data_IF_638336365127
#
_entry.id   IF_638336365127
#
_cell.length_a   1.000
_cell.length_b   1.000
_cell.length_c   1.000
_cell.angle_alpha   90.00
_cell.angle_beta   90.00
_cell.angle_gamma   90.00
#
_symmetry.space_group_name_H-M   'P 1'
#
loop_
_entity.id
_entity.type
_entity.pdbx_description
1 polymer ?
#
# COMPACT_ATOMS: atom_id res chain seq x y z
N UNK A 1 -4.08 8.36 16.80
CA UNK A 1 -5.89 8.31 16.70
C UNK A 1 -5.65 8.38 14.95
N UNK A 2 -4.73 8.79 13.96
CA UNK A 2 -4.83 8.62 12.60
C UNK A 2 -4.77 7.38 11.91
N UNK A 3 -3.49 6.42 12.46
CA UNK A 3 -3.41 5.05 12.28
C UNK A 3 -4.12 4.28 11.99
N UNK A 4 -4.87 3.99 12.97
CA UNK A 4 -6.13 2.97 12.82
C UNK A 4 -7.28 3.87 12.32
N UNK A 5 -7.78 4.77 11.93
CA UNK A 5 -9.04 5.21 11.30
C UNK A 5 -8.48 5.25 9.95
N UNK A 6 -7.10 5.05 9.34
CA UNK A 6 -6.75 5.07 8.14
C UNK A 6 -6.67 3.27 7.77
N UNK A 7 -6.12 2.69 8.43
CA UNK A 7 -6.23 1.12 8.16
C UNK A 7 -7.55 1.09 8.49
N UNK A 8 -8.44 1.28 9.14
CA UNK A 8 -9.88 1.01 9.06
C UNK A 8 -10.35 1.41 7.90
N UNK A 9 -10.08 2.36 6.73
CA UNK A 9 -10.17 2.84 5.94
C UNK A 9 -9.65 2.14 4.74
N UNK A 10 -8.82 1.62 4.99
CA UNK A 10 -8.32 0.76 3.77
C UNK A 10 -9.01 -0.76 3.84
N UNK A 11 -9.23 -1.26 4.96
CA UNK A 11 -9.93 -2.42 5.08
C UNK A 11 -11.44 -2.22 4.41
N UNK A 12 -11.95 -0.85 4.74
CA UNK A 12 -13.13 -0.90 4.55
C UNK A 12 -13.51 -0.74 2.77
N UNK A 13 -12.41 -0.31 2.18
CA UNK A 13 -12.57 0.29 0.53
C UNK A 13 -12.46 -1.28 -0.01
N UNK A 14 -11.36 -2.07 0.77
CA UNK A 14 -10.63 -3.40 0.71
C UNK A 14 -11.88 -4.58 0.57
N UNK A 15 -12.80 -4.48 1.44
CA UNK A 15 -14.30 -4.89 1.76
C UNK A 15 -14.73 -4.86 0.58
N UNK A 16 -15.48 -3.26 0.54
CA UNK A 16 -16.53 -2.83 -0.68
C UNK A 16 -15.18 -3.32 -1.99
N UNK A 17 -14.72 -3.59 -2.38
CA UNK A 17 -13.84 -4.24 -3.55
C UNK A 17 -14.32 -5.41 -3.57
N UNK A 18 -13.82 -5.96 -2.58
CA UNK A 18 -13.79 -7.49 -2.43
C UNK A 18 -15.45 -8.04 -1.81
N UNK A 19 -16.25 -7.56 -2.22
CA UNK A 19 -17.86 -7.63 -2.12
C UNK A 19 -17.94 -7.64 -3.41
N UNK A 20 -17.85 -6.21 -4.46
CA UNK A 20 -17.56 -6.40 -5.81
C UNK A 20 -17.61 -7.11 -7.12
N UNK A 21 -16.08 -8.09 -6.21
CA UNK A 21 -15.76 -8.69 -7.42
C UNK A 21 -16.31 -10.58 -6.89
N UNK A 22 -16.27 -10.43 -5.56
CA UNK A 22 -17.30 -11.99 -5.33
C UNK A 22 -18.53 -11.79 -5.95
N UNK A 23 -19.35 -11.03 -6.25
CA UNK A 23 -20.39 -10.99 -6.62
C UNK A 23 -20.63 -11.32 -8.45
N UNK A 24 -19.50 -10.60 -8.99
CA UNK A 24 -18.63 -10.34 -10.28
C UNK A 24 -18.49 -11.81 -10.79
N UNK A 25 -17.34 -12.81 -9.92
CA UNK A 25 -17.02 -14.08 -10.30
C UNK A 25 -17.94 -14.80 -9.42
N UNK A 26 -18.41 -14.73 -8.58
CA UNK A 26 -18.71 -16.07 -7.94
C UNK A 26 -17.92 -16.44 -6.75
N UNK A 27 -16.57 -15.99 -6.60
CA UNK A 27 -15.85 -16.87 -5.95
C UNK A 27 -15.48 -16.16 -4.56
N UNK A 28 -15.53 -16.63 -3.15
CA UNK A 28 -15.44 -15.93 -2.58
C UNK A 28 -13.77 -16.16 -1.59
N UNK A 29 -12.81 -16.80 -2.74
CA UNK A 29 -11.20 -16.48 -1.99
C UNK A 29 -11.15 -15.01 -2.74
N UNK A 30 -11.96 -14.36 -3.69
CA UNK A 30 -11.64 -12.67 -3.79
C UNK A 30 -11.72 -11.82 -2.46
N UNK A 31 -12.73 -12.08 -1.98
CA UNK A 31 -13.26 -11.36 -0.88
C UNK A 31 -12.04 -11.47 0.25
N UNK A 32 -11.50 -12.33 0.40
CA UNK A 32 -10.22 -12.22 1.53
C UNK A 32 -9.25 -12.26 1.03
N UNK A 33 -8.77 -12.18 -0.26
CA UNK A 33 -7.92 -11.62 -1.24
C UNK A 33 -7.64 -10.48 -1.38
N UNK A 34 -9.31 -9.52 -1.39
CA UNK A 34 -9.06 -8.09 -1.75
C UNK A 34 -8.56 -7.81 -0.10
N UNK A 35 -9.22 -8.58 1.49
CA UNK A 35 -8.77 -8.01 2.44
C UNK A 35 -7.37 -8.02 2.60
N UNK A 36 -7.24 -9.01 2.58
CA UNK A 36 -5.82 -9.49 2.81
C UNK A 36 -5.00 -8.76 1.86
N UNK A 37 -4.56 -8.17 0.92
CA UNK A 37 -4.24 -7.10 0.17
C UNK A 37 -4.00 -5.98 0.37
N UNK A 38 -5.23 -5.61 0.75
CA UNK A 38 -5.45 -3.94 1.90
C UNK A 38 -4.59 -3.99 2.63
N UNK A 39 -3.90 -4.88 3.18
CA UNK A 39 -3.50 -4.84 4.82
C UNK A 39 -1.79 -5.15 4.52
N UNK A 40 -1.73 -6.11 3.57
CA UNK A 40 -0.64 -7.13 3.51
C UNK A 40 0.30 -5.74 2.72
N UNK A 41 -0.09 -4.59 1.77
CA UNK A 41 0.68 -3.70 1.49
C UNK A 41 1.78 -3.02 2.66
N UNK A 42 1.08 -2.28 3.76
CA UNK A 42 1.48 -2.04 5.09
C UNK A 42 2.20 -2.33 5.19
N UNK A 43 3.32 -4.13 5.55
CA UNK A 43 4.21 -4.71 5.72
C UNK A 43 5.63 -4.31 5.32
N UNK A 44 5.38 -3.68 3.93
CA UNK A 44 6.75 -2.78 3.67
C UNK A 44 7.24 -1.81 4.64
N UNK A 45 6.17 -1.13 5.46
CA UNK A 45 6.84 -0.50 6.53
C UNK A 45 7.59 -0.92 8.11
N UNK A 46 7.41 -2.04 8.12
CA UNK A 46 8.86 -2.87 8.28
C UNK A 46 9.99 -3.08 7.90
N UNK A 47 9.79 -2.43 6.35
CA UNK A 47 11.62 -2.34 5.84
C UNK A 47 11.48 -1.18 6.25
N UNK A 48 11.50 0.28 6.10
CA UNK A 48 11.27 1.03 6.72
C UNK A 48 11.91 1.41 8.12
N UNK A 49 11.41 0.68 8.83
CA UNK A 49 11.36 0.84 10.33
C UNK A 49 12.85 -0.34 10.51
N UNK A 50 13.15 -1.11 10.13
CA UNK A 50 14.26 -1.64 10.08
C UNK A 50 15.35 -1.15 9.07
N UNK A 51 15.14 -0.42 8.31
CA UNK A 51 16.31 0.27 7.99
C UNK A 51 17.15 1.23 8.76
N UNK A 52 15.99 1.63 9.71
CA UNK A 52 16.90 2.97 10.78
C UNK A 52 16.63 2.45 12.15
N UNK A 53 15.58 1.38 12.69
CA UNK A 53 16.03 0.89 13.96
C UNK A 53 16.73 -0.90 13.41
N UNK A 54 17.43 -1.30 14.78
CA UNK A 54 18.32 -2.39 14.29
C UNK A 54 17.05 -3.22 14.94
N UNK A 55 17.30 -4.84 14.43
CA UNK A 55 15.84 -5.45 14.81
C UNK A 55 15.90 -6.37 15.78
N UNK A 56 17.08 -6.53 16.75
CA UNK A 56 16.93 -7.07 18.09
C UNK A 56 16.86 -5.50 18.88
N UNK A 57 16.40 -4.47 18.52
CA UNK A 57 15.49 -3.07 19.24
C UNK A 57 14.07 -3.01 18.70
N UNK A 58 13.69 -4.02 18.55
CA UNK A 58 12.13 -4.02 17.85
C UNK A 58 11.49 -3.13 19.21
N UNK A 59 10.56 -2.41 19.03
CA UNK A 59 9.45 -1.74 19.68
C UNK A 59 8.06 -1.37 19.25
N UNK A 60 7.28 -2.27 19.03
CA UNK A 60 5.67 -1.96 18.33
C UNK A 60 4.99 -0.45 19.15
N UNK A 61 5.48 -0.19 20.16
CA UNK A 61 5.09 1.19 19.80
C UNK A 61 5.80 2.30 19.61
N UNK A 62 7.05 2.34 19.04
CA UNK A 62 7.61 3.08 18.21
C UNK A 62 7.66 2.78 16.52
N UNK A 63 7.17 2.08 16.27
CA UNK A 63 6.87 1.71 15.28
C UNK A 63 5.12 1.84 15.06
N UNK A 64 4.36 1.99 15.44
CA UNK A 64 2.97 2.30 15.47
C UNK A 64 3.22 4.27 15.70
N UNK A 65 4.28 4.86 16.55
CA UNK A 65 4.04 6.12 16.00
C UNK A 65 4.46 6.93 14.81
N UNK A 66 5.55 5.96 13.46
CA UNK A 66 5.93 5.96 12.90
C UNK A 66 7.08 7.75 12.63
N UNK A 67 7.37 7.80 13.53
CA UNK A 67 8.72 8.65 13.95
C UNK A 67 9.77 8.41 13.00
N UNK A 68 10.09 7.81 12.90
CA UNK A 68 11.52 6.86 12.64
C UNK A 68 11.41 7.51 11.33
N UNK A 69 10.19 7.29 10.48
CA UNK A 69 10.06 8.04 8.90
C UNK A 69 10.68 9.43 8.88
N UNK A 70 10.43 10.41 9.74
CA UNK A 70 10.21 12.04 10.26
C UNK A 70 12.06 11.90 10.51
N UNK A 71 12.83 11.18 11.31
CA UNK A 71 13.54 11.26 11.97
C UNK A 71 14.74 11.11 10.65
N UNK A 72 14.37 9.58 9.73
CA UNK A 72 15.58 9.07 8.97
C UNK A 72 15.43 10.19 7.61
N UNK A 73 14.25 11.09 7.39
CA UNK A 73 13.70 11.72 6.06
C UNK A 73 14.00 10.83 5.30
N UNK A 74 13.42 9.44 5.02
CA UNK A 74 13.48 8.51 4.35
C UNK A 74 11.70 7.94 4.62
N UNK A 75 11.85 7.61 3.36
CA UNK A 75 10.32 6.95 3.13
C UNK A 75 10.68 5.56 1.96
N UNK A 76 10.10 4.83 2.06
CA UNK A 76 10.70 3.18 0.89
C UNK A 76 9.58 2.88 0.18
N UNK A 77 8.69 2.47 1.82
CA UNK A 77 7.44 1.85 0.85
C UNK A 77 7.32 1.14 -0.16
N UNK A 78 8.07 0.22 -0.55
CA UNK A 78 8.02 -0.74 -1.61
C UNK A 78 7.50 -1.11 -2.22
N UNK A 79 5.90 -1.74 -1.77
CA UNK A 79 4.91 -2.00 -1.79
C UNK A 79 3.81 -0.61 -2.63
N UNK A 80 4.10 0.20 -1.53
CA UNK A 80 2.93 1.34 -2.48
C UNK A 80 3.30 2.01 -3.84
N UNK A 81 3.43 0.93 -4.70
CA UNK A 81 3.79 1.70 -6.00
C UNK A 81 2.58 1.82 -7.02
N UNK A 82 2.00 2.77 -7.52
CA UNK A 82 1.13 3.17 -8.86
C UNK A 82 1.34 2.49 -10.12
N UNK A 83 3.36 1.84 -10.02
CA UNK A 83 3.48 1.04 -11.17
C UNK A 83 2.73 -0.57 -11.01
N UNK A 84 2.46 -0.78 -9.71
CA UNK A 84 2.36 -2.37 -9.36
C UNK A 84 0.85 -2.40 -9.90
N UNK A 85 0.04 -1.25 -9.59
CA UNK A 85 -1.58 -1.29 -10.01
C UNK A 85 -1.57 -1.63 -11.55
N UNK A 86 -0.70 -0.76 -12.26
CA UNK A 86 -0.76 -0.89 -13.60
C UNK A 86 -0.05 -2.34 -14.01
N UNK A 87 1.29 -3.00 -13.67
CA UNK A 87 1.63 -4.31 -13.91
C UNK A 87 0.74 -4.95 -13.52
N UNK A 88 -0.48 -5.39 -12.09
CA UNK A 88 -1.06 -6.00 -12.30
C UNK A 88 -2.21 -5.97 -12.90
N UNK A 89 -2.81 -5.40 -13.85
CA UNK A 89 -3.99 -4.84 -14.91
C UNK A 89 -3.70 -5.51 -16.29
N UNK A 90 -2.30 -4.94 -16.22
CA UNK A 90 -1.82 -5.47 -17.68
C UNK A 90 -1.34 -7.00 -17.74
N UNK A 91 -0.84 -7.50 -16.57
CA UNK A 91 -1.05 -9.30 -16.36
C UNK A 91 -2.69 -9.63 -16.27
N UNK A 92 -3.46 -9.11 -15.37
CA UNK A 92 -4.82 -9.53 -15.71
C UNK A 92 -5.65 -9.36 -17.36
N UNK A 93 -4.97 -8.88 -17.88
CA UNK A 93 -5.23 -8.98 -19.45
C UNK A 93 -4.53 -9.96 -20.22
N UNK A 94 -3.61 -9.86 -20.02
CA UNK A 94 -2.76 -11.10 -20.57
C UNK A 94 -3.29 -12.52 -20.87
N UNK A 95 -3.45 -12.81 -18.58
CA UNK A 95 -3.01 -14.08 -18.57
C UNK A 95 -4.55 -14.50 -18.08
N UNK A 96 -5.41 -14.61 -18.89
CA UNK A 96 -6.60 -14.54 -18.65
C UNK A 96 -7.23 -15.72 -17.67
N UNK A 97 -6.58 -17.43 -17.36
CA UNK A 97 -6.28 -17.94 -16.28
C UNK A 97 -6.45 -17.22 -15.23
N UNK A 98 -5.81 -16.06 -14.66
CA UNK A 98 -5.82 -15.83 -13.56
C UNK A 98 -6.12 -13.85 -13.45
N UNK A 99 -7.09 -13.70 -14.29
CA UNK A 99 -7.88 -12.60 -14.22
C UNK A 99 -8.67 -12.04 -13.02
N UNK A 100 -9.29 -12.84 -13.06
CA UNK A 100 -10.26 -12.59 -11.54
C UNK A 100 -8.70 -12.01 -10.15
N UNK A 101 -8.35 -12.93 -9.77
CA UNK A 101 -6.76 -12.79 -8.61
C UNK A 101 -6.30 -11.55 -8.90
N UNK A 102 -5.72 -11.51 -10.70
CA UNK A 102 -4.83 -10.06 -10.84
C UNK A 102 -5.53 -8.95 -10.74
N UNK A 103 -6.77 -8.97 -11.17
CA UNK A 103 -8.05 -7.91 -11.35
C UNK A 103 -8.25 -7.37 -9.71
N UNK A 104 -8.61 -8.27 -8.82
CA UNK A 104 -8.52 -8.59 -7.68
C UNK A 104 -7.55 -7.53 -6.35
N UNK A 105 -5.94 -8.16 -6.91
CA UNK A 105 -4.74 -7.77 -6.19
C UNK A 105 -4.48 -5.74 -6.83
N UNK A 106 -4.54 -5.89 -8.15
CA UNK A 106 -4.83 -4.35 -8.48
C UNK A 106 -5.81 -3.73 -7.97
N UNK A 107 -7.14 -3.25 -8.05
CA UNK A 107 -8.29 -2.72 -7.56
C UNK A 107 -7.78 -2.58 -5.89
N UNK A 108 -6.93 -3.56 -5.17
CA UNK A 108 -7.11 -3.60 -3.77
C UNK A 108 -6.00 -2.49 -3.51
N UNK A 109 -4.83 -2.88 -4.23
CA UNK A 109 -3.66 -1.95 -4.24
C UNK A 109 -4.15 -0.47 -4.51
N UNK A 110 -5.13 -0.15 -5.47
CA UNK A 110 -5.49 0.61 -6.14
C UNK A 110 -6.26 1.76 -4.95
N UNK A 111 -7.08 0.78 -4.23
CA UNK A 111 -8.09 1.27 -3.67
C UNK A 111 -7.09 2.02 -2.24
N UNK A 112 -6.69 0.77 -1.95
CA UNK A 112 -5.42 1.38 -0.79
C UNK A 112 -4.33 2.31 -1.05
N UNK A 113 -4.11 2.78 -2.27
CA UNK A 113 -3.39 4.07 -2.56
C UNK A 113 -4.08 5.12 -2.92
N UNK A 114 -5.00 5.10 -3.21
CA UNK A 114 -6.22 6.10 -3.11
C UNK A 114 -6.14 6.84 -1.94
N UNK A 115 -6.95 6.07 -0.78
CA UNK A 115 -7.19 6.04 0.75
C UNK A 115 -5.51 6.99 0.89
N UNK A 116 -4.21 5.96 0.64
CA UNK A 116 -3.35 6.81 0.91
C UNK A 116 -2.85 8.08 0.74
N UNK A 117 -3.09 8.58 -0.99
CA UNK A 117 -3.04 9.64 -1.29
C UNK A 117 -3.49 11.00 -0.87
N UNK A 118 -4.53 11.04 -0.75
CA UNK A 118 -5.52 11.73 0.75
C UNK A 118 -5.79 11.71 2.35
N UNK A 119 -4.91 11.04 2.71
CA UNK A 119 -5.08 10.88 4.09
C UNK A 119 -3.13 11.20 4.10
N UNK A 120 -2.16 11.27 3.55
CA UNK A 120 -1.03 10.89 3.77
C UNK A 120 0.01 12.65 3.84
N UNK A 121 -0.74 13.41 3.32
CA UNK A 121 -0.27 14.56 2.81
C UNK A 121 0.67 14.62 1.26
N UNK A 122 0.60 13.26 0.38
CA UNK A 122 1.06 13.21 -0.51
C UNK A 122 1.09 13.75 -1.77
N UNK A 123 2.33 14.37 -2.45
CA UNK A 123 2.30 14.79 -3.61
C UNK A 123 1.34 13.94 -4.28
N UNK A 124 0.92 13.80 -5.65
CA UNK A 124 0.61 13.43 -6.58
C UNK A 124 1.39 12.38 -7.47
N UNK A 125 2.97 11.71 -7.01
CA UNK A 125 3.82 11.36 -7.59
C UNK A 125 4.35 10.50 -6.42
N UNK A 126 3.94 11.09 -5.32
CA UNK A 126 4.49 10.01 -3.98
C UNK A 126 4.41 8.75 -3.94
N UNK A 127 3.46 8.12 -4.57
CA UNK A 127 3.32 6.35 -4.54
C UNK A 127 3.82 6.16 -6.23
N UNK A 128 4.51 6.83 -6.96
CA UNK A 128 5.36 6.17 -8.23
C UNK A 128 6.71 5.78 -7.36
N UNK A 129 7.29 4.69 -7.32
CA UNK A 129 7.98 4.10 -7.22
C UNK A 129 9.44 4.79 -7.67
N UNK A 130 8.78 4.82 -9.00
CA UNK A 130 10.04 5.64 -9.69
C UNK A 130 10.39 6.86 -9.14
N UNK A 131 9.56 7.89 -9.13
CA UNK A 131 9.43 9.08 -8.39
C UNK A 131 10.27 9.37 -6.80
N UNK A 132 10.01 8.20 -6.19
CA UNK A 132 10.67 7.76 -4.97
C UNK A 132 12.13 7.41 -5.09
N UNK A 133 12.43 6.68 -6.28
CA UNK A 133 13.91 6.29 -6.21
C UNK A 133 14.65 7.52 -6.87
N UNK A 134 13.79 8.12 -8.00
CA UNK A 134 14.50 9.53 -8.08
C UNK A 134 15.00 10.29 -7.25
N UNK A 135 14.17 10.65 -6.47
CA UNK A 135 14.45 11.53 -4.88
C UNK A 135 15.24 10.70 -3.74
N UNK A 136 15.67 9.89 -4.30
CA UNK A 136 16.51 9.02 -3.11
C UNK A 136 15.37 8.55 -2.12
N UNK A 137 14.26 8.66 -2.22
CA UNK A 137 13.39 7.90 -1.07
C UNK A 137 13.16 8.93 -0.15
N UNK A 138 13.66 10.57 -0.35
CA UNK A 138 13.52 11.52 0.64
C UNK A 138 11.97 11.55 0.85
N UNK A 139 11.29 11.82 2.50
CA UNK A 139 9.85 11.90 2.94
C UNK A 139 9.97 14.10 2.67
N UNK A 140 10.64 14.71 2.07
CA UNK A 140 10.82 15.76 2.01
C UNK A 140 10.15 15.83 0.54
N UNK A 141 10.96 15.37 -0.31
CA UNK A 141 10.44 14.83 -1.40
C UNK A 141 8.90 14.16 -2.15
N UNK A 142 8.59 13.06 -0.78
CA UNK A 142 7.60 12.58 -0.84
C UNK A 142 6.21 13.99 -0.39
N UNK A 143 6.08 14.51 0.62
CA UNK A 143 5.57 15.57 1.35
C UNK A 143 5.48 17.25 0.10
N UNK A 144 6.44 17.00 -0.98
CA UNK A 144 5.99 18.35 -1.44
C UNK A 144 7.11 19.49 -0.78
N UNK A 145 8.06 19.31 0.31
CA UNK A 145 8.74 20.64 0.47
C UNK A 145 10.06 20.44 0.10
#
# INVERSE_FOLDING_TARGET
MYLFLTEATHLTVGLIIGIFLYHRYKNRQLLFLSLFVSIFIDLDHFIDYFLFVDFSRFNLAEFLAVDYVLKANKIYVLFHGWEFVLLFLLLAKKIKKYQPILLTIALAVFGHLLVDQFTNGAIIFSYSFIYRFINDFSYNAFVGN
#
